data_IF_176999501302
#
_entry.id   IF_176999501302
#
_cell.length_a   1.000
_cell.length_b   1.000
_cell.length_c   1.000
_cell.angle_alpha   90.00
_cell.angle_beta   90.00
_cell.angle_gamma   90.00
#
_symmetry.space_group_name_H-M   'P 1'
#
loop_
_entity.id
_entity.type
_entity.pdbx_description
1 polymer ?
#
# COMPACT_ATOMS: atom_id res chain seq x y z
N UNK A 1 -1.66 10.36 -4.02
CA UNK A 1 -2.73 9.91 -3.78
C UNK A 1 -2.34 8.20 -4.47
N UNK A 2 -1.53 8.02 -5.18
CA UNK A 2 -1.17 6.47 -5.43
C UNK A 2 0.06 6.50 -4.67
N UNK A 3 1.09 7.05 -4.30
CA UNK A 3 1.93 7.38 -4.23
C UNK A 3 2.16 7.02 -2.49
N UNK A 4 1.00 7.69 -1.90
CA UNK A 4 0.59 7.54 -0.78
C UNK A 4 0.56 5.99 -0.35
N UNK A 5 0.04 5.47 -0.93
CA UNK A 5 -0.47 4.22 -0.92
C UNK A 5 0.44 2.80 -0.70
N UNK A 6 1.86 3.64 -1.45
CA UNK A 6 3.54 2.79 -1.64
C UNK A 6 3.79 2.71 -0.02
N UNK A 7 3.65 4.43 0.54
CA UNK A 7 4.11 3.83 1.65
C UNK A 7 3.28 3.28 2.72
N UNK A 8 1.96 3.09 2.98
CA UNK A 8 1.09 2.51 3.87
C UNK A 8 1.59 0.84 3.18
N UNK A 9 1.61 0.32 2.30
CA UNK A 9 1.89 -0.89 2.04
C UNK A 9 3.19 -1.02 2.62
N UNK A 10 4.60 -0.39 2.24
CA UNK A 10 5.84 -0.44 3.19
C UNK A 10 5.39 -0.71 4.51
N UNK A 11 4.83 0.45 5.34
CA UNK A 11 4.62 0.59 6.83
C UNK A 11 4.01 -0.50 7.24
N UNK A 12 2.64 -1.18 6.40
CA UNK A 12 2.04 -2.45 7.00
C UNK A 12 3.02 -3.70 6.44
N UNK A 13 4.05 -3.89 5.92
CA UNK A 13 4.69 -4.98 5.15
C UNK A 13 6.36 -4.62 6.60
N UNK A 14 6.11 -3.53 6.63
CA UNK A 14 7.15 -3.83 7.96
C UNK A 14 6.52 -3.85 9.34
N UNK A 15 5.40 -3.77 9.50
CA UNK A 15 4.97 -4.05 10.98
C UNK A 15 3.88 -5.05 10.78
N UNK A 16 2.83 -4.75 11.21
CA UNK A 16 1.37 -6.27 11.49
C UNK A 16 0.84 -6.32 10.72
N UNK A 17 1.17 -6.44 9.49
CA UNK A 17 0.19 -5.82 8.40
C UNK A 17 -0.87 -4.99 8.77
N UNK A 18 -2.18 -5.00 7.49
CA UNK A 18 -3.09 -4.38 7.35
C UNK A 18 -4.05 -4.48 6.16
N UNK A 19 -4.73 -3.87 6.21
CA UNK A 19 -6.49 -3.61 4.86
C UNK A 19 -6.24 -1.49 4.31
N UNK A 20 -5.89 -1.99 2.53
CA UNK A 20 -5.96 -0.47 2.75
C UNK A 20 -7.44 -0.66 1.61
N UNK A 21 -7.91 0.60 1.97
CA UNK A 21 -9.61 1.10 1.19
C UNK A 21 -9.46 1.93 0.37
N UNK A 22 -9.39 1.74 -1.12
CA UNK A 22 -9.53 2.63 -2.04
C UNK A 22 -10.58 2.59 -2.84
N UNK A 23 -11.26 4.03 -2.92
CA UNK A 23 -12.33 4.34 -3.14
C UNK A 23 -13.45 5.04 -2.27
N UNK A 24 -13.04 4.56 -0.90
CA UNK A 24 -13.83 5.03 0.10
C UNK A 24 -13.32 6.81 0.60
N UNK A 25 -14.33 7.79 1.50
CA UNK A 25 -14.37 8.80 1.96
C UNK A 25 -14.16 8.22 3.82
N UNK A 26 -13.53 9.48 4.42
CA UNK A 26 -12.78 8.68 5.72
C UNK A 26 -14.06 8.96 6.49
N UNK A 27 -15.24 8.83 5.97
CA UNK A 27 -16.67 8.59 6.59
C UNK A 27 -16.92 6.91 6.69
N UNK A 28 -15.82 6.44 5.56
CA UNK A 28 -16.07 4.62 5.30
C UNK A 28 -17.25 4.46 4.02
N UNK A 29 -17.47 5.77 3.59
CA UNK A 29 -18.85 5.51 2.83
C UNK A 29 -17.77 5.26 1.17
N UNK A 30 -18.59 4.68 0.62
CA UNK A 30 -17.84 3.90 -1.08
C UNK A 30 -18.07 5.17 -1.91
N UNK A 31 -17.47 5.94 -2.44
CA UNK A 31 -17.37 6.57 -3.21
C UNK A 31 -17.08 6.55 -4.92
N UNK A 32 -16.49 5.45 -4.86
CA UNK A 32 -15.67 4.47 -5.93
C UNK A 32 -14.71 5.42 -6.99
N UNK A 33 -14.39 4.62 -7.84
CA UNK A 33 -13.26 5.13 -8.65
C UNK A 33 -13.48 5.17 -9.96
N UNK A 34 -13.50 6.09 -10.78
CA UNK A 34 -14.16 6.64 -12.19
C UNK A 34 -13.34 5.53 -13.18
N UNK A 35 -12.35 5.26 -13.16
CA UNK A 35 -11.42 4.29 -14.19
C UNK A 35 -10.58 3.35 -12.86
N UNK A 36 -11.54 2.79 -12.43
CA UNK A 36 -11.05 1.50 -11.33
C UNK A 36 -10.29 0.58 -12.14
N UNK A 37 -10.14 0.17 -13.40
CA UNK A 37 -9.32 -0.76 -14.27
C UNK A 37 -7.99 -0.17 -14.73
N UNK A 38 -7.97 0.85 -14.62
CA UNK A 38 -6.38 1.52 -14.89
C UNK A 38 -5.99 2.16 -13.50
N UNK A 39 -6.84 2.42 -12.63
CA UNK A 39 -6.43 2.56 -11.11
C UNK A 39 -5.55 0.90 -10.42
N UNK A 40 -6.68 -0.10 -10.84
CA UNK A 40 -6.11 -1.08 -10.46
C UNK A 40 -4.62 -2.02 -10.95
N UNK A 41 -4.22 -1.17 -12.92
CA UNK A 41 -3.61 -1.76 -12.70
C UNK A 41 -2.10 -0.96 -12.78
N UNK A 42 -2.35 0.23 -12.53
CA UNK A 42 -1.45 1.49 -12.12
C UNK A 42 -0.56 0.87 -10.54
N UNK A 43 -1.72 0.83 -9.56
CA UNK A 43 -1.30 0.34 -8.13
C UNK A 43 -0.15 -0.63 -8.62
N UNK A 44 -0.90 -1.99 -8.71
CA UNK A 44 -0.49 -3.56 -8.99
C UNK A 44 1.02 -3.45 -9.51
N UNK A 45 1.31 -2.61 -10.73
CA UNK A 45 2.77 -2.39 -11.06
C UNK A 45 3.65 -1.46 -10.42
N UNK A 46 2.63 -0.33 -9.89
CA UNK A 46 3.56 0.87 -9.63
C UNK A 46 3.90 0.08 -8.10
N UNK A 47 3.09 -0.76 -7.13
CA UNK A 47 3.55 -1.30 -5.85
C UNK A 47 4.96 -2.41 -6.17
N UNK A 48 4.96 -3.48 -7.05
CA UNK A 48 6.10 -4.22 -7.59
C UNK A 48 7.68 -3.43 -7.77
N UNK A 49 7.57 -2.09 -8.33
CA UNK A 49 8.07 -1.16 -9.24
C UNK A 49 8.83 -0.16 -7.95
N UNK A 50 8.10 -0.27 -7.27
CA UNK A 50 8.57 1.01 -5.96
C UNK A 50 8.92 0.75 -5.13
N UNK A 51 8.95 -0.28 -4.54
CA UNK A 51 9.34 -1.24 -3.47
C UNK A 51 10.07 -2.44 -3.42
N UNK A 52 10.71 -2.20 -2.25
CA UNK A 52 11.88 -2.96 -2.61
C UNK A 52 12.49 -3.34 -0.67
N UNK A 53 12.89 -4.89 -0.68
CA UNK A 53 12.74 -6.01 -1.35
C UNK A 53 11.12 -6.20 -1.71
N UNK A 54 11.10 -7.37 -2.69
CA UNK A 54 9.78 -7.49 -3.51
C UNK A 54 8.96 -7.75 -2.48
N UNK A 55 7.90 -7.01 -2.86
CA UNK A 55 6.70 -7.20 -1.69
C UNK A 55 5.23 -8.00 -2.08
N UNK A 56 5.40 -8.09 -2.86
CA UNK A 56 3.97 -9.11 -3.92
C UNK A 56 3.68 -10.22 -3.54
N UNK A 57 4.41 -10.98 -2.79
CA UNK A 57 4.07 -12.42 -2.24
C UNK A 57 3.47 -11.89 -0.57
N UNK A 58 3.28 -10.18 -0.15
CA UNK A 58 2.31 -10.27 1.28
C UNK A 58 1.33 -8.89 0.25
N UNK A 59 1.03 -8.96 -0.60
CA UNK A 59 0.41 -7.65 -1.09
C UNK A 59 -1.25 -8.64 -1.58
N UNK A 60 -2.08 -8.57 -1.65
CA UNK A 60 -3.58 -9.50 -1.97
C UNK A 60 -4.43 -8.06 -2.76
N UNK A 61 -4.64 -8.08 -3.84
CA UNK A 61 -5.83 -6.90 -4.18
C UNK A 61 -6.98 -7.64 -4.73
N UNK A 62 -8.24 -7.00 -4.16
CA UNK A 62 -9.57 -7.32 -4.45
C UNK A 62 -10.47 -6.43 -4.93
N UNK A 63 -10.83 -6.37 -6.34
CA UNK A 63 -11.55 -5.05 -7.16
C UNK A 63 -13.03 -5.56 -6.14
N UNK A 64 -14.12 -4.54 -5.94
CA UNK A 64 -15.20 -4.83 -4.94
C UNK A 64 -16.22 -4.58 -6.30
N UNK A 65 -17.25 -4.79 -6.07
CA UNK A 65 -18.37 -4.15 -7.08
C UNK A 65 -18.89 -2.92 -7.16
N UNK A 66 -18.82 -2.23 -6.07
CA UNK A 66 -18.94 -0.75 -6.06
C UNK A 66 -17.82 -0.25 -6.49
N UNK A 67 -16.84 -0.42 -7.51
CA UNK A 67 -16.07 0.01 -7.73
C UNK A 67 -14.73 0.61 -7.08
N UNK A 68 -14.57 -0.22 -5.81
CA UNK A 68 -13.17 -0.03 -5.11
C UNK A 68 -12.34 -0.83 -4.95
N UNK A 69 -11.43 -0.74 -4.27
CA UNK A 69 -10.24 -1.70 -4.71
C UNK A 69 -9.90 -1.83 -2.93
N UNK A 70 -9.99 -2.99 -2.65
CA UNK A 70 -9.51 -3.71 -1.59
C UNK A 70 -7.86 -4.16 -1.19
N UNK A 71 -6.78 -4.01 -0.12
CA UNK A 71 -5.76 -4.25 -0.57
C UNK A 71 -5.06 -4.71 0.82
N UNK A 72 -5.15 -6.02 0.98
CA UNK A 72 -4.63 -6.84 2.08
C UNK A 72 -2.84 -7.15 1.86
N UNK A 73 -2.55 -6.02 2.70
CA UNK A 73 -0.83 -6.06 3.26
C UNK A 73 -0.57 -7.20 4.51
N UNK A 74 -0.11 -8.39 4.11
CA UNK A 74 0.68 -9.21 5.49
C UNK A 74 2.33 -8.48 6.07
N UNK A 75 2.17 -8.57 6.95
CA UNK A 75 3.28 -8.50 7.66
C UNK A 75 4.84 -9.40 6.74
N UNK A 76 5.58 -8.91 6.08
CA UNK A 76 6.95 -9.19 5.23
C UNK A 76 7.58 -9.84 6.05
N UNK A 77 8.40 -10.66 5.25
CA UNK A 77 9.35 -11.66 6.26
C UNK A 77 11.14 -10.87 5.80
N UNK A 78 11.13 -9.87 4.84
CA UNK A 78 12.78 -9.64 4.23
C UNK A 78 12.52 -8.08 5.13
N UNK A 79 12.35 -7.85 6.18
CA UNK A 79 11.97 -6.36 6.61
C UNK A 79 13.42 -5.97 6.45
N UNK A 80 13.60 -4.24 6.42
CA UNK A 80 13.21 -3.46 6.05
C UNK A 80 12.57 -3.59 4.59
N UNK A 81 11.40 -3.29 4.07
CA UNK A 81 10.94 -2.78 3.09
C UNK A 81 10.77 -1.30 2.95
N UNK A 82 11.49 -0.73 1.48
CA UNK A 82 11.44 0.37 1.35
C UNK A 82 11.36 1.18 0.14
N UNK A 83 10.82 2.18 -0.32
CA UNK A 83 11.12 3.05 -1.27
C UNK A 83 12.04 2.97 -2.02
N UNK A 84 12.12 2.34 -3.37
CA UNK A 84 13.76 2.34 -4.31
C UNK A 84 13.87 3.38 -4.57
N UNK A 85 12.97 4.70 -5.02
CA UNK A 85 13.53 5.87 -5.53
C UNK A 85 14.32 6.74 -3.98
N UNK A 86 14.21 6.37 -3.00
CA UNK A 86 14.47 6.72 -1.71
C UNK A 86 15.82 5.92 -1.18
N UNK A 87 15.79 4.46 -1.30
CA UNK A 87 16.81 3.68 -0.99
C UNK A 87 16.74 3.31 0.54
N UNK A 88 17.76 2.27 1.28
CA UNK A 88 17.44 1.86 2.30
C UNK A 88 18.03 2.88 3.36
N UNK A 89 17.40 4.03 3.60
CA UNK A 89 17.70 4.80 4.46
C UNK A 89 16.51 5.48 5.16
N UNK A 90 16.05 6.29 6.64
CA UNK A 90 15.11 6.49 7.24
C UNK A 90 13.71 7.20 6.46
N UNK A 91 14.28 8.67 4.94
CA UNK A 91 13.44 8.43 4.19
C UNK A 91 12.79 7.63 3.45
N UNK A 92 12.97 6.59 3.07
CA UNK A 92 12.94 5.58 2.69
C UNK A 92 12.26 4.41 3.15
N UNK A 93 12.17 3.98 4.45
CA UNK A 93 11.70 2.77 5.26
C UNK A 93 10.80 3.47 5.91
N UNK A 94 9.47 3.04 6.03
CA UNK A 94 8.17 3.58 6.55
C UNK A 94 7.58 2.13 7.30
N UNK A 95 7.28 2.68 8.87
CA UNK A 95 6.62 2.01 9.70
C UNK A 95 5.09 2.51 10.22
N UNK A 96 4.34 1.52 10.49
CA UNK A 96 3.09 1.95 11.73
C UNK A 96 3.41 2.24 12.94
N UNK A 97 2.87 3.13 13.50
CA UNK A 97 2.40 3.67 14.93
C UNK A 97 1.13 3.78 15.16
N UNK A 98 0.87 2.46 15.83
CA UNK A 98 -0.72 2.48 15.87
C UNK A 98 -1.64 2.90 14.90
N UNK A 99 -2.45 4.19 15.01
CA UNK A 99 -3.33 4.72 13.53
C UNK A 99 -2.12 4.82 12.71
N UNK A 100 -1.11 5.95 12.88
CA UNK A 100 0.12 6.69 12.07
C UNK A 100 0.88 6.00 11.41
N UNK A 101 1.38 6.69 10.58
CA UNK A 101 2.79 6.05 9.09
C UNK A 101 3.51 6.85 10.05
N UNK A 102 4.98 6.85 10.55
CA UNK A 102 5.98 7.13 11.01
C UNK A 102 7.27 6.40 9.93
N UNK A 103 8.16 7.49 9.51
CA UNK A 103 9.68 7.03 9.23
C UNK A 103 10.34 6.41 9.99
N UNK A 104 11.15 4.88 9.80
CA UNK A 104 11.81 4.47 10.96
C UNK A 104 12.74 5.26 11.12
#
# INVERSE_FOLDING_TARGET
MVDDVYKEVIAFANTNGGVIYIGYDNNGNSIGIDDVDATYTRLTNGIRDAISPDVTMFVHYTLQENKTIRVDVKEGSYKPYYLKTKGLKPSGVYVRQGASLAQA
#
